data_IF_557637218223
#
_entry.id   IF_557637218223
#
_cell.length_a   1.000
_cell.length_b   1.000
_cell.length_c   1.000
_cell.angle_alpha   90.00
_cell.angle_beta   90.00
_cell.angle_gamma   90.00
#
_symmetry.space_group_name_H-M   'P 1'
#
loop_
_entity.id
_entity.type
_entity.pdbx_description
1 polymer ?
#
# COMPACT_ATOMS: atom_id res chain seq x y z
N UNK A 1 18.24 10.28 -11.12
CA UNK A 1 17.32 10.15 -12.36
C UNK A 1 17.60 9.76 -13.42
N UNK A 2 18.73 10.94 -14.24
CA UNK A 2 18.80 11.37 -15.59
C UNK A 2 19.35 9.61 -15.90
N UNK A 3 20.03 9.19 -15.22
CA UNK A 3 20.87 8.17 -15.54
C UNK A 3 20.34 6.84 -15.53
N UNK A 4 18.78 6.33 -15.02
CA UNK A 4 18.77 5.28 -14.52
C UNK A 4 17.68 5.20 -16.16
N UNK A 5 18.16 3.70 -16.70
CA UNK A 5 17.20 2.95 -17.49
C UNK A 5 16.12 2.79 -17.59
N UNK A 6 15.15 2.46 -16.71
CA UNK A 6 13.97 2.51 -15.55
C UNK A 6 13.71 3.06 -14.43
N UNK A 7 12.01 3.72 -14.83
CA UNK A 7 11.70 4.51 -13.80
C UNK A 7 10.08 4.09 -13.25
N UNK A 8 9.88 3.66 -11.88
CA UNK A 8 8.80 3.59 -11.91
C UNK A 8 8.00 4.92 -10.90
N UNK A 9 6.80 5.33 -11.48
CA UNK A 9 6.28 6.19 -10.58
C UNK A 9 5.23 5.84 -9.77
N UNK A 10 5.15 5.83 -8.50
CA UNK A 10 3.71 5.53 -7.87
C UNK A 10 2.84 6.38 -7.23
N UNK A 11 1.76 6.67 -7.59
CA UNK A 11 0.45 7.94 -7.08
C UNK A 11 -0.47 6.88 -5.88
N UNK A 12 -1.00 8.30 -5.78
CA UNK A 12 -2.00 7.97 -4.64
C UNK A 12 -3.52 7.85 -5.41
N UNK A 13 -3.74 8.43 -6.44
CA UNK A 13 -4.83 8.69 -7.04
C UNK A 13 -4.74 8.63 -8.55
N UNK A 14 -5.57 8.30 -9.48
CA UNK A 14 -5.94 8.39 -10.50
C UNK A 14 -5.47 9.41 -11.32
N UNK A 15 -5.73 10.59 -10.64
CA UNK A 15 -5.90 12.02 -11.13
C UNK A 15 -4.36 12.25 -11.64
N UNK A 16 -3.79 12.32 -10.11
CA UNK A 16 -2.22 12.73 -10.51
C UNK A 16 -1.64 11.18 -10.91
N UNK A 17 -2.05 10.23 -11.14
CA UNK A 17 -1.03 9.28 -12.34
C UNK A 17 -1.25 9.60 -13.63
N UNK A 18 -2.77 10.71 -13.61
CA UNK A 18 -2.85 10.71 -15.32
C UNK A 18 -2.19 12.33 -15.32
N UNK A 19 -2.08 13.02 -14.38
CA UNK A 19 -0.98 13.95 -14.76
C UNK A 19 0.39 14.12 -15.00
N UNK A 20 0.79 13.15 -14.24
CA UNK A 20 2.14 12.74 -14.42
C UNK A 20 2.81 12.29 -15.71
N UNK A 21 1.52 11.32 -16.06
CA UNK A 21 1.88 10.56 -17.50
C UNK A 21 1.62 11.56 -18.20
N UNK A 22 0.71 13.01 -18.77
CA UNK A 22 0.93 13.36 -19.42
C UNK A 22 1.98 14.54 -19.41
N UNK A 23 2.53 15.45 -18.51
CA UNK A 23 3.46 15.89 -18.46
C UNK A 23 4.87 15.12 -18.62
N UNK A 24 5.02 13.72 -18.94
CA UNK A 24 6.22 13.00 -19.50
C UNK A 24 6.06 13.35 -20.67
N UNK A 25 6.96 13.99 -21.71
CA UNK A 25 6.97 13.85 -23.29
C UNK A 25 7.56 12.41 -23.80
N UNK A 26 6.63 12.40 -24.70
CA UNK A 26 6.56 11.02 -25.56
C UNK A 26 7.99 10.78 -26.36
N UNK A 27 8.80 11.65 -26.82
CA UNK A 27 10.32 11.69 -27.18
C UNK A 27 11.13 11.31 -26.50
N UNK A 28 11.23 11.47 -25.29
CA UNK A 28 12.43 11.05 -24.76
C UNK A 28 12.13 9.46 -24.15
N UNK A 29 11.35 8.97 -23.64
CA UNK A 29 10.94 7.51 -23.50
C UNK A 29 9.76 6.84 -23.70
N UNK A 30 9.51 5.64 -23.55
CA UNK A 30 8.66 4.21 -23.15
C UNK A 30 7.97 4.59 -22.29
N UNK A 31 6.81 5.21 -22.47
CA UNK A 31 5.70 5.92 -21.20
C UNK A 31 4.53 4.31 -20.88
N UNK A 32 4.65 3.87 -19.79
CA UNK A 32 3.31 3.27 -19.31
C UNK A 32 2.39 3.79 -18.70
N UNK A 33 1.26 3.01 -18.66
CA UNK A 33 0.31 3.78 -17.37
C UNK A 33 -0.47 2.48 -17.10
N UNK A 34 -0.80 2.21 -15.14
CA UNK A 34 -1.47 1.12 -14.73
C UNK A 34 -2.02 2.26 -13.74
N UNK A 35 -3.17 1.59 -13.95
CA UNK A 35 -4.33 2.08 -12.95
C UNK A 35 -5.57 1.17 -13.02
N UNK A 36 -6.10 1.53 -11.57
CA UNK A 36 -7.71 0.63 -11.04
C UNK A 36 -8.44 1.17 -11.97
N UNK A 37 -8.60 2.14 -12.82
CA UNK A 37 -9.29 2.42 -13.71
C UNK A 37 -9.33 1.50 -15.27
N UNK A 38 -8.26 0.73 -15.55
CA UNK A 38 -7.63 -0.26 -16.21
C UNK A 38 -8.73 -0.78 -16.40
N UNK A 39 -9.40 -1.70 -16.95
CA UNK A 39 -10.13 -2.91 -17.55
C UNK A 39 -8.98 -4.37 -17.37
N UNK A 40 -9.09 -5.37 -16.92
CA UNK A 40 -8.56 -6.66 -16.06
C UNK A 40 -7.43 -7.15 -17.34
N UNK A 41 -8.08 -7.29 -18.76
CA UNK A 41 -7.27 -7.63 -19.92
C UNK A 41 -5.99 -6.42 -20.02
N UNK A 42 -6.63 -5.40 -20.11
CA UNK A 42 -6.05 -3.96 -20.86
C UNK A 42 -4.62 -4.05 -19.71
N UNK A 43 -5.09 -4.11 -18.25
CA UNK A 43 -4.51 -3.90 -17.10
C UNK A 43 -2.96 -5.26 -17.46
N UNK A 44 -3.40 -6.76 -17.87
CA UNK A 44 -2.74 -8.02 -18.06
C UNK A 44 -1.22 -7.31 -18.78
N UNK A 45 -2.47 -7.12 -19.96
CA UNK A 45 -1.50 -6.84 -21.49
C UNK A 45 -0.51 -5.40 -21.66
N UNK A 46 -0.51 -5.03 -20.79
CA UNK A 46 0.02 -3.71 -20.24
C UNK A 46 0.92 -4.11 -19.69
N UNK A 47 1.04 -5.09 -18.38
CA UNK A 47 2.05 -5.34 -18.06
C UNK A 47 2.80 -6.25 -18.47
N UNK A 48 2.30 -7.43 -19.25
CA UNK A 48 3.17 -8.43 -19.84
C UNK A 48 4.11 -7.62 -20.96
N UNK A 49 3.60 -6.58 -21.42
CA UNK A 49 4.42 -5.53 -22.89
C UNK A 49 5.56 -4.84 -21.67
N UNK A 50 4.95 -3.99 -20.72
CA UNK A 50 6.04 -3.62 -19.82
C UNK A 50 7.31 -4.60 -19.42
N UNK A 51 6.65 -6.03 -19.13
CA UNK A 51 7.60 -6.92 -18.80
C UNK A 51 8.36 -6.78 -20.03
N UNK A 52 7.97 -7.34 -20.77
CA UNK A 52 8.85 -7.64 -22.59
C UNK A 52 10.19 -6.51 -22.33
N UNK A 53 9.55 -5.28 -22.52
CA UNK A 53 10.30 -4.09 -22.54
C UNK A 53 11.47 -3.96 -21.85
N UNK A 54 10.93 -4.49 -20.02
CA UNK A 54 11.94 -3.98 -18.91
C UNK A 54 13.22 -5.18 -19.49
N UNK A 55 12.54 -6.46 -19.82
CA UNK A 55 13.95 -7.27 -20.18
C UNK A 55 14.65 -7.18 -21.01
N UNK A 56 14.31 -6.38 -22.33
CA UNK A 56 15.17 -5.72 -23.03
C UNK A 56 16.22 -6.16 -23.00
N UNK A 57 16.93 -6.46 -23.41
CA UNK A 57 18.62 -5.68 -22.84
C UNK A 57 19.37 -5.18 -24.36
N UNK A 58 18.79 -5.09 -25.60
CA UNK A 58 19.21 -4.27 -26.65
C UNK A 58 18.29 -3.06 -26.62
N UNK A 59 17.55 -2.95 -26.13
CA UNK A 59 16.49 -1.31 -25.84
C UNK A 59 17.37 -0.24 -25.46
N UNK A 60 17.71 0.74 -25.95
CA UNK A 60 18.13 2.14 -25.71
C UNK A 60 17.33 3.07 -25.11
N UNK A 61 16.30 2.88 -25.60
CA UNK A 61 15.15 4.02 -24.84
C UNK A 61 14.88 3.64 -23.22
N UNK A 62 14.89 4.63 -22.74
CA UNK A 62 14.27 4.92 -21.67
C UNK A 62 13.10 4.31 -21.01
N UNK A 63 12.65 3.48 -20.14
CA UNK A 63 11.04 3.15 -19.66
C UNK A 63 10.67 4.04 -18.20
N UNK A 64 9.74 4.45 -18.33
CA UNK A 64 8.88 5.18 -17.43
C UNK A 64 7.36 4.36 -17.15
N UNK A 65 7.28 3.86 -15.90
CA UNK A 65 6.41 3.56 -16.03
C UNK A 65 5.29 4.55 -14.71
N UNK A 66 4.04 5.11 -15.31
CA UNK A 66 3.23 5.55 -13.68
C UNK A 66 2.14 4.99 -13.48
N UNK A 67 2.03 4.92 -12.10
CA UNK A 67 1.10 3.62 -11.95
C UNK A 67 0.47 4.54 -10.47
N UNK A 68 -0.57 3.80 -10.38
CA UNK A 68 -1.49 3.41 -8.99
C UNK A 68 -1.19 2.53 -8.38
N UNK A 69 -1.46 2.14 -6.78
CA UNK A 69 -1.19 0.94 -6.16
C UNK A 69 -1.29 -0.10 -6.76
N UNK A 70 -2.14 -0.48 -7.82
CA UNK A 70 -1.70 -1.77 -8.51
C UNK A 70 -1.20 -2.63 -9.24
N UNK A 71 0.58 -1.53 -9.33
CA UNK A 71 1.28 -2.05 -9.24
C UNK A 71 2.59 -2.65 -7.67
N UNK A 72 1.61 -2.22 -6.86
CA UNK A 72 2.58 -2.31 -5.60
C UNK A 72 2.65 -3.85 -5.00
N UNK A 73 1.13 -4.94 -5.33
CA UNK A 73 1.10 -6.10 -5.75
C UNK A 73 1.02 -7.06 -6.48
N UNK A 74 0.77 -8.06 -6.72
CA UNK A 74 0.28 -9.54 -7.41
C UNK A 74 1.61 -8.95 -8.60
N UNK A 75 2.35 -8.48 -8.95
CA UNK A 75 3.37 -8.04 -10.16
C UNK A 75 4.84 -8.37 -9.63
N UNK A 76 5.10 -9.08 -10.88
CA UNK A 76 6.98 -9.50 -10.56
C UNK A 76 7.54 -8.49 -11.82
N UNK A 77 7.63 -7.05 -11.27
CA UNK A 77 8.34 -6.17 -12.01
C UNK A 77 9.34 -5.79 -11.24
N UNK A 78 10.58 -5.67 -12.00
CA UNK A 78 12.11 -4.74 -11.51
C UNK A 78 12.05 -3.57 -12.54
N UNK A 79 12.49 -2.43 -11.74
CA UNK A 79 12.87 -1.22 -11.85
C UNK A 79 14.47 -0.82 -11.24
N UNK A 80 14.97 -0.39 -12.26
CA UNK A 80 16.46 0.65 -11.54
C UNK A 80 15.87 1.94 -10.86
N UNK A 81 14.78 2.38 -10.98
CA UNK A 81 14.60 3.49 -9.73
C UNK A 81 13.05 3.60 -9.78
N UNK A 82 12.84 3.97 -8.58
CA UNK A 82 10.95 4.17 -7.84
C UNK A 82 10.96 5.34 -7.29
N UNK A 83 10.12 6.10 -7.95
CA UNK A 83 9.45 7.39 -7.44
C UNK A 83 8.15 6.92 -6.32
N UNK A 84 7.76 7.04 -4.98
CA UNK A 84 6.73 6.93 -4.63
C UNK A 84 5.73 8.20 -3.68
N UNK A 85 4.50 8.70 -4.31
CA UNK A 85 4.02 9.60 -3.41
C UNK A 85 3.89 9.81 -2.17
N UNK A 86 4.38 10.36 -1.07
CA UNK A 86 3.89 9.56 0.17
C UNK A 86 2.76 9.48 0.56
N UNK A 87 2.73 7.68 1.03
CA UNK A 87 1.64 6.99 1.66
C UNK A 87 1.88 6.69 3.34
N UNK A 88 1.00 5.25 3.35
CA UNK A 88 1.57 4.47 4.33
C UNK A 88 3.26 3.97 4.59
N UNK A 89 3.47 3.45 5.32
CA UNK A 89 4.59 2.62 5.46
C UNK A 89 4.91 1.30 4.93
N UNK A 90 3.61 0.69 5.09
CA UNK A 90 3.87 -0.18 4.43
C UNK A 90 3.65 -0.11 2.78
N UNK A 91 2.93 0.77 1.98
CA UNK A 91 3.16 1.11 0.77
C UNK A 91 4.44 1.51 0.13
N UNK A 92 5.03 2.16 1.11
CA UNK A 92 6.53 2.73 0.55
C UNK A 92 7.32 1.29 0.66
N UNK A 93 6.95 0.70 1.65
CA UNK A 93 7.76 -0.88 1.21
C UNK A 93 7.52 -1.42 0.45
N UNK A 94 6.29 -1.60 0.16
CA UNK A 94 6.21 -2.36 -1.22
C UNK A 94 6.56 -1.81 -2.71
N UNK A 95 6.43 -0.33 -2.36
CA UNK A 95 6.87 0.25 -3.83
C UNK A 95 8.57 0.19 -3.68
N UNK A 96 9.17 -0.18 -2.53
CA UNK A 96 10.70 -0.44 -2.42
C UNK A 96 10.75 -1.39 -3.07
N UNK A 97 9.90 -2.59 -2.74
CA UNK A 97 10.21 -3.70 -3.13
C UNK A 97 10.31 -4.33 -4.66
N UNK A 98 9.73 -2.94 -5.87
CA UNK A 98 10.13 -2.95 -6.69
C UNK A 98 11.34 -2.40 -7.09
N UNK A 99 12.20 -1.60 -6.73
CA UNK A 99 13.24 -1.04 -7.01
C UNK A 99 13.97 -2.16 -6.73
N UNK A 100 15.05 -2.30 -7.83
CA UNK A 100 16.05 -3.56 -7.69
C UNK A 100 15.54 -4.86 -7.15
N UNK A 101 14.59 -5.19 -7.71
CA UNK A 101 13.69 -6.28 -6.99
C UNK A 101 14.82 -7.59 -7.28
N UNK A 102 15.23 -7.72 -8.50
CA UNK A 102 15.90 -8.85 -9.07
C UNK A 102 17.35 -8.81 -8.83
N UNK A 103 17.89 -8.05 -8.00
CA UNK A 103 19.51 -7.39 -7.76
C UNK A 103 20.18 -7.15 -9.03
N UNK A 104 19.90 -6.83 -9.74
CA UNK A 104 20.42 -6.23 -11.27
C UNK A 104 21.52 -5.27 -10.59
N UNK A 105 21.75 -4.62 -9.91
CA UNK A 105 22.53 -3.60 -8.99
C UNK A 105 23.02 -4.32 -7.38
N UNK A 106 24.39 -3.88 -7.60
CA UNK A 106 24.96 -4.99 -6.16
C UNK A 106 24.96 -4.50 -5.32
N UNK A 107 24.60 -2.77 -5.84
CA UNK A 107 24.74 -1.75 -4.41
C UNK A 107 23.26 -1.21 -4.42
N UNK A 108 23.04 -1.03 -2.94
CA UNK A 108 21.95 -0.24 -2.50
C UNK A 108 21.44 0.72 -3.57
N UNK A 109 20.17 0.79 -4.08
CA UNK A 109 19.34 2.00 -4.86
C UNK A 109 18.29 3.06 -3.94
N UNK A 110 18.24 3.93 -4.01
CA UNK A 110 17.85 4.74 -3.52
C UNK A 110 16.20 4.65 -3.91
N UNK A 111 15.26 4.33 -3.35
CA UNK A 111 14.26 5.06 -3.54
C UNK A 111 13.64 6.19 -2.95
N UNK A 112 12.83 7.15 -4.06
CA UNK A 112 12.60 8.53 -3.67
C UNK A 112 10.95 8.22 -3.29
N UNK A 113 10.60 9.14 -2.11
CA UNK A 113 9.79 9.42 -1.59
C UNK A 113 9.22 10.83 -1.10
N UNK A 114 8.53 11.17 -2.25
CA UNK A 114 8.42 12.73 -2.86
C UNK A 114 6.82 13.12 -2.00
N UNK A 115 6.55 14.21 -1.09
CA UNK A 115 5.32 14.56 -1.14
C UNK A 115 4.88 15.64 -2.00
N UNK A 116 3.55 15.13 -2.44
CA UNK A 116 2.96 16.27 -3.07
C UNK A 116 2.01 17.17 -2.06
N UNK A 117 1.88 18.65 -2.42
CA UNK A 117 1.07 19.38 -1.78
C UNK A 117 0.08 19.16 -2.26
N UNK A 118 -0.49 19.38 -3.26
CA UNK A 118 -1.93 19.49 -3.97
C UNK A 118 -2.56 18.28 -3.92
N UNK A 119 -1.71 16.87 -3.58
CA UNK A 119 -2.97 15.52 -3.77
C UNK A 119 -4.10 16.06 -3.14
N UNK A 120 -5.41 15.67 -4.20
CA UNK A 120 -6.57 15.19 -3.74
C UNK A 120 -6.78 14.67 -2.72
N UNK A 121 -6.70 14.03 -1.21
CA UNK A 121 -7.24 12.59 -0.78
C UNK A 121 -8.24 12.78 0.12
N UNK A 122 -9.57 13.83 -0.39
CA UNK A 122 -10.50 13.84 0.69
C UNK A 122 -11.73 12.56 0.27
N UNK A 123 -11.26 12.09 -0.61
CA UNK A 123 -12.20 11.13 -0.82
C UNK A 123 -11.53 9.40 -0.10
N UNK A 124 -10.49 9.52 0.29
CA UNK A 124 -9.16 8.24 0.65
C UNK A 124 -8.93 8.62 1.35
N UNK A 125 -9.64 8.73 2.99
CA UNK A 125 -9.73 8.84 4.45
C UNK A 125 -8.29 7.47 4.72
N UNK A 126 -8.84 6.78 4.62
CA UNK A 126 -7.34 5.63 5.18
C UNK A 126 -5.86 5.85 4.55
N UNK A 127 -5.93 6.39 3.28
CA UNK A 127 -4.58 6.74 2.43
C UNK A 127 -4.10 8.14 3.40
N UNK A 128 -5.32 8.87 3.38
CA UNK A 128 -4.65 10.10 4.37
C UNK A 128 -4.23 9.80 5.38
N UNK A 129 -4.57 9.05 6.61
CA UNK A 129 -4.29 8.63 7.91
C UNK A 129 -3.13 8.42 7.63
N UNK A 130 -3.13 7.03 7.17
CA UNK A 130 -1.69 6.24 6.80
C UNK A 130 -0.37 7.19 6.17
N UNK A 131 -0.63 8.34 5.06
CA UNK A 131 0.33 9.64 4.75
C UNK A 131 0.78 10.81 6.33
N UNK A 132 -0.80 11.25 6.78
CA UNK A 132 0.18 11.62 7.79
C UNK A 132 0.73 11.45 8.90
N UNK A 133 0.53 9.53 9.16
CA UNK A 133 0.83 9.13 10.32
C UNK A 133 2.61 8.75 10.07
N UNK A 134 2.97 8.66 8.57
CA UNK A 134 4.22 8.55 7.81
C UNK A 134 4.87 9.14 8.14
N UNK A 135 4.44 10.59 7.94
CA UNK A 135 4.84 11.71 7.58
C UNK A 135 5.43 12.04 8.81
N UNK A 136 4.67 12.00 10.20
CA UNK A 136 4.94 12.06 11.66
C UNK A 136 6.08 11.39 11.47
N UNK A 137 6.09 10.24 11.37
CA UNK A 137 7.06 8.88 11.59
C UNK A 137 8.63 9.46 11.44
N UNK A 138 8.14 10.20 9.91
CA UNK A 138 9.61 10.72 8.92
C UNK A 138 10.28 11.98 9.79
N UNK A 139 9.08 13.00 9.90
CA UNK A 139 9.98 14.28 11.09
C UNK A 139 10.64 13.77 11.97
N UNK A 140 10.19 12.88 12.65
CA UNK A 140 10.72 12.53 14.28
C UNK A 140 11.86 11.28 13.52
N UNK A 141 11.83 11.00 12.92
CA UNK A 141 13.12 9.92 12.38
C UNK A 141 14.62 10.95 11.94
N UNK A 142 14.31 12.55 11.71
CA UNK A 142 14.95 12.74 11.31
C UNK A 142 15.71 13.75 12.10
N UNK A 143 14.71 14.08 13.09
CA UNK A 143 15.28 14.72 13.98
C UNK A 143 16.22 13.83 15.39
N UNK A 144 15.93 13.20 15.40
CA UNK A 144 15.87 11.67 16.43
C UNK A 144 16.42 10.38 15.97
N UNK A 145 16.86 10.29 14.97
CA UNK A 145 17.03 8.79 14.77
C UNK A 145 17.66 7.77 14.96
N UNK A 146 18.41 8.29 16.08
CA UNK A 146 19.04 7.43 17.49
C UNK A 146 17.70 6.38 18.49
N UNK A 147 16.74 7.01 18.26
CA UNK A 147 15.32 6.54 19.10
C UNK A 147 15.16 5.48 18.73
N UNK A 148 15.34 5.14 16.87
CA UNK A 148 15.24 4.13 16.00
C UNK A 148 16.28 3.66 15.72
N UNK A 149 17.12 3.58 16.21
CA UNK A 149 18.66 2.85 16.35
C UNK A 149 19.06 3.23 14.48
N UNK A 150 18.66 4.08 14.04
CA UNK A 150 18.94 4.67 13.00
C UNK A 150 18.87 4.15 11.86
N UNK A 151 17.60 3.37 11.98
CA UNK A 151 16.65 2.25 10.89
C UNK A 151 15.24 2.79 11.03
N UNK A 152 15.09 3.05 9.88
CA UNK A 152 13.47 3.46 9.71
C UNK A 152 12.34 1.97 9.88
N UNK A 153 13.08 1.45 9.69
CA UNK A 153 12.14 -0.27 9.47
C UNK A 153 12.34 -1.12 10.70
N UNK A 154 12.97 -0.25 12.20
CA UNK A 154 13.20 -1.20 13.28
C UNK A 154 11.60 -0.97 13.82
N UNK A 155 11.47 -1.75 14.92
CA UNK A 155 10.63 -2.22 15.69
C UNK A 155 10.15 -1.29 16.46
N UNK A 156 10.82 -0.04 16.92
CA UNK A 156 10.42 1.29 17.40
C UNK A 156 9.91 2.13 16.39
N UNK A 157 10.74 2.11 15.43
CA UNK A 157 9.91 2.93 14.28
C UNK A 157 7.90 2.28 13.81
N UNK A 158 8.25 1.47 13.30
CA UNK A 158 7.22 0.29 13.02
C UNK A 158 6.02 0.65 14.11
N UNK A 159 6.15 0.35 15.62
CA UNK A 159 5.64 0.63 16.51
C UNK A 159 5.00 2.22 16.17
N UNK A 160 5.70 3.14 16.11
CA UNK A 160 5.77 4.87 16.56
C UNK A 160 4.08 4.92 15.33
N UNK A 161 4.62 4.02 14.28
CA UNK A 161 4.01 4.63 12.89
C UNK A 161 2.60 4.22 13.31
N UNK A 162 2.32 2.97 13.26
CA UNK A 162 1.04 2.25 13.98
C UNK A 162 0.60 2.65 15.21
N UNK A 163 0.94 3.04 15.95
CA UNK A 163 0.22 4.00 17.42
C UNK A 163 -0.38 5.19 16.84
N UNK A 164 0.75 6.25 16.30
CA UNK A 164 -0.02 7.36 15.19
C UNK A 164 -1.37 6.85 14.10
N UNK A 165 -1.15 5.64 13.62
CA UNK A 165 -2.16 5.62 12.52
C UNK A 165 -3.78 5.15 13.29
N UNK A 166 -3.80 4.10 14.23
CA UNK A 166 -4.98 3.90 15.40
C UNK A 166 -5.11 4.94 15.95
N UNK A 167 -4.21 5.67 16.71
CA UNK A 167 -4.65 6.34 17.71
C UNK A 167 -5.62 7.53 17.33
N UNK A 168 -5.59 7.93 15.86
CA UNK A 168 -7.12 8.76 15.77
C UNK A 168 -8.50 8.29 15.37
N UNK A 169 -8.21 6.69 15.06
CA UNK A 169 -9.20 6.11 15.51
C UNK A 169 -10.08 5.77 16.52
N UNK A 170 -9.09 5.41 17.61
CA UNK A 170 -9.95 5.34 19.06
C UNK A 170 -10.39 6.57 19.21
N UNK A 171 -9.96 7.74 19.04
CA UNK A 171 -10.61 9.12 19.51
C UNK A 171 -11.61 9.39 18.46
N UNK A 172 -12.39 9.02 17.38
CA UNK A 172 -13.55 9.44 16.21
C UNK A 172 -14.12 8.00 16.93
N UNK A 173 -13.35 7.12 17.64
CA UNK A 173 -14.88 5.69 17.76
C UNK A 173 -15.32 6.04 18.84
N UNK A 174 -14.63 6.85 20.19
CA UNK A 174 -14.98 7.01 21.22
C UNK A 174 -16.23 8.21 21.56
N UNK A 175 -15.86 9.26 20.39
CA UNK A 175 -16.77 10.50 20.40
C UNK A 175 -18.17 9.55 19.45
N UNK A 176 -17.90 8.58 18.99
CA UNK A 176 -19.50 8.01 18.46
C UNK A 176 -20.29 7.05 20.01
N UNK A 177 -20.81 7.77 20.89
CA UNK A 177 -21.56 7.20 21.96
C UNK A 177 -22.94 6.00 21.04
N UNK A 178 -21.87 4.71 21.06
CA UNK A 178 -22.87 3.69 21.05
C UNK A 178 -22.18 2.60 21.66
N UNK A 179 -21.93 2.62 23.04
CA UNK A 179 -21.40 1.44 24.04
C UNK A 179 -20.50 0.37 23.69
N UNK A 180 -19.88 0.29 22.42
CA UNK A 180 -19.17 -0.73 21.63
C UNK A 180 -17.55 -0.29 22.11
N UNK A 181 -17.22 -0.94 23.12
CA UNK A 181 -16.11 -1.10 23.44
C UNK A 181 -15.18 -1.66 22.11
N UNK A 182 -14.18 -0.99 22.38
CA UNK A 182 -13.54 -1.42 20.68
C UNK A 182 -12.19 -2.23 21.44
N UNK A 183 -12.11 -3.72 20.70
CA UNK A 183 -11.38 -4.40 20.23
C UNK A 183 -11.10 -4.57 19.06
N UNK A 184 -10.51 -3.92 18.08
CA UNK A 184 -10.57 -4.08 16.56
C UNK A 184 -12.19 -3.18 16.24
N UNK A 185 -12.79 -2.44 15.59
CA UNK A 185 -14.46 -2.14 15.24
C UNK A 185 -14.31 -3.21 14.20
N UNK A 186 -14.33 -3.67 13.36
CA UNK A 186 -14.39 -4.41 12.43
C UNK A 186 -15.31 -5.99 13.12
N UNK A 187 -14.09 -6.60 14.27
CA UNK A 187 -14.59 -7.64 14.94
C UNK A 187 -15.70 -7.54 15.79
N UNK A 188 -15.44 -6.08 16.59
CA UNK A 188 -17.02 -5.73 17.32
C UNK A 188 -18.56 -5.88 16.60
N UNK A 189 -18.45 -5.28 15.33
CA UNK A 189 -19.55 -5.14 14.65
C UNK A 189 -19.63 -6.52 14.03
N UNK A 190 -18.62 -7.18 13.68
CA UNK A 190 -19.23 -8.54 12.84
C UNK A 190 -19.67 -9.47 14.19
N UNK A 191 -18.96 -9.23 15.79
CA UNK A 191 -19.62 -10.01 16.53
C UNK A 191 -20.99 -9.46 17.00
N UNK A 192 -21.16 -8.36 17.14
CA UNK A 192 -22.72 -7.60 17.24
C UNK A 192 -23.91 -8.30 16.21
N UNK A 193 -22.98 -8.31 14.97
CA UNK A 193 -24.28 -8.78 13.83
C UNK A 193 -24.32 -10.12 14.35
N UNK A 194 -22.83 -10.99 13.99
CA UNK A 194 -23.58 -12.66 15.05
C UNK A 194 -24.36 -12.64 16.15
N UNK A 195 -24.25 -11.57 17.32
CA UNK A 195 -24.95 -12.15 18.47
C UNK A 195 -26.14 -11.50 18.62
N UNK A 196 -26.80 -10.85 17.46
CA UNK A 196 -27.95 -10.26 17.21
C UNK A 196 -28.90 -11.13 15.87
N UNK A 197 -28.22 -11.74 15.18
CA UNK A 197 -28.76 -12.71 14.16
C UNK A 197 -28.90 -14.15 14.17
N UNK A 198 -28.93 -14.59 14.97
CA UNK A 198 -29.39 -15.92 15.48
C UNK A 198 -29.23 -16.69 13.99
N UNK A 199 -30.38 -16.30 13.47
CA UNK A 199 -30.91 -17.12 12.00
C UNK A 199 -29.71 -16.99 11.10
N UNK A 200 -29.16 -16.47 11.17
CA UNK A 200 -27.99 -16.16 10.05
C UNK A 200 -26.50 -16.29 10.56
N UNK A 201 -26.29 -16.84 12.11
CA UNK A 201 -25.35 -17.77 12.37
C UNK A 201 -25.71 -19.08 12.00
N UNK A 202 -26.71 -19.41 12.73
CA UNK A 202 -27.56 -21.02 12.39
C UNK A 202 -26.89 -21.39 10.83
N UNK A 203 -27.40 -20.00 9.97
CA UNK A 203 -27.89 -20.58 8.44
C UNK A 203 -26.33 -20.64 8.24
N UNK A 204 -25.29 -20.08 8.62
CA UNK A 204 -23.73 -19.87 8.43
C UNK A 204 -23.00 -21.20 8.70
N UNK A 205 -23.50 -21.33 9.94
CA UNK A 205 -22.42 -22.60 10.97
C UNK A 205 -22.75 -23.41 11.03
N UNK A 206 -24.26 -23.78 11.57
CA UNK A 206 -25.09 -24.55 11.29
C UNK A 206 -25.28 -24.60 13.62
N UNK A 207 -26.14 -25.35 13.59
CA UNK A 207 -26.96 -25.30 14.87
C UNK A 207 -25.95 -25.54 16.36
N UNK A 208 -25.16 -26.26 15.99
CA UNK A 208 -23.90 -26.88 17.12
C UNK A 208 -23.13 -25.40 17.41
N UNK A 209 -23.26 -24.37 17.14
CA UNK A 209 -22.46 -22.94 17.21
C UNK A 209 -22.30 -22.05 18.50
N UNK A 210 -22.98 -23.15 19.80
CA UNK A 210 -23.39 -22.39 21.09
C UNK A 210 -22.13 -22.45 21.78
N UNK A 211 -20.87 -22.54 21.35
CA UNK A 211 -19.40 -22.85 21.77
C UNK A 211 -18.21 -22.64 21.20
N UNK A 212 -18.38 -21.84 20.06
CA UNK A 212 -18.02 -21.26 19.08
C UNK A 212 -17.49 -19.71 20.02
N UNK A 213 -15.87 -19.70 20.64
CA UNK A 213 -15.41 -18.15 20.83
C UNK A 213 -15.09 -17.93 19.31
N UNK A 214 -15.30 -16.52 19.43
CA UNK A 214 -14.59 -15.77 18.09
C UNK A 214 -12.87 -16.13 17.99
N UNK A 215 -12.10 -16.64 18.83
CA UNK A 215 -10.76 -16.93 19.03
C UNK A 215 -10.98 -18.51 18.19
N UNK A 216 -12.06 -19.03 18.44
CA UNK A 216 -11.97 -20.31 17.98
C UNK A 216 -12.29 -20.17 16.16
N UNK A 217 -13.14 -19.47 16.13
CA UNK A 217 -13.92 -19.29 14.33
C UNK A 217 -12.26 -18.17 13.69
N UNK A 218 -11.68 -17.43 14.43
CA UNK A 218 -10.49 -16.92 13.76
C UNK A 218 -9.54 -17.92 13.46
N UNK A 219 -9.51 -18.75 14.60
CA UNK A 219 -8.06 -19.90 14.04
C UNK A 219 -8.93 -21.22 13.50
N UNK A 220 -9.80 -21.18 13.01
CA UNK A 220 -10.48 -21.98 12.02
C UNK A 220 -10.48 -21.41 10.67
N UNK A 221 -10.79 -20.01 10.08
CA UNK A 221 -10.33 -19.43 9.29
C UNK A 221 -8.88 -18.98 9.02
N UNK A 222 -8.05 -18.70 10.04
CA UNK A 222 -6.74 -18.86 9.33
C UNK A 222 -6.02 -19.64 9.37
N UNK A 223 -6.64 -21.03 9.36
CA UNK A 223 -6.07 -22.77 8.76
C UNK A 223 -6.62 -22.49 7.44
N UNK A 224 -7.76 -21.98 7.20
CA UNK A 224 -8.19 -22.22 5.57
C UNK A 224 -7.40 -21.17 4.61
N UNK A 225 -6.99 -20.21 5.29
CA UNK A 225 -6.35 -19.37 4.34
C UNK A 225 -4.69 -19.61 4.16
N UNK A 226 -4.01 -20.69 4.11
CA UNK A 226 -2.84 -21.09 3.53
C UNK A 226 -2.97 -20.93 1.99
N UNK A 227 -2.46 -19.72 1.51
CA UNK A 227 -1.49 -19.96 0.21
C UNK A 227 -0.70 -20.44 0.25
#
# INVERSE_FOLDING_TARGET
LAEADSLLIICNTKTEAQKIYLAIPEDQCLKFHLSAAMCATHRIETIDRLNATLKDTERTEKVVCVSTQVIEAGVDISFARVIRLTAGMDNIVQAAGRCNRHGESKEPVPVYVITCQREELKHLPEIRRAKEAACALLQTFQKHPERFDHDLFSDAAIRQYYRSLYAKEDEEKVSRQNGLVQVDGVITSLFSLLSTNKDFVDAAFGTECEQYTLRQAFRTAGKNFSV
#
